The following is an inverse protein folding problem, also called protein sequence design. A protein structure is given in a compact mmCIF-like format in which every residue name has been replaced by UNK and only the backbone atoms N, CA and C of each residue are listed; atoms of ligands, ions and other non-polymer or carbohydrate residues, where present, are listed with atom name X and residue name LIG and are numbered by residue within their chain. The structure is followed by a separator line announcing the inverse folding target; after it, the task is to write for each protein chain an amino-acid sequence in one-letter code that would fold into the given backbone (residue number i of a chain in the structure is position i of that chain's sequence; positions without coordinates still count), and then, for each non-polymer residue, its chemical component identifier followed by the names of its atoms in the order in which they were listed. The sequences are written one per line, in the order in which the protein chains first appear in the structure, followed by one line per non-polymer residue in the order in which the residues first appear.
data_IF_924987454593
#
_entry.id   IF_924987454593
#
_cell.length_a   1.000
_cell.length_b   1.000
_cell.length_c   1.000
_cell.angle_alpha   90.00
_cell.angle_beta   90.00
_cell.angle_gamma   90.00
#
_symmetry.space_group_name_H-M   'P 1'
#
loop_
_entity.id
_entity.type
_entity.pdbx_description
1 polymer ?
#
# COMPACT_ATOMS: atom_id res chain seq x y z
N UNK A 1 -7.52 31.50 17.93
CA UNK A 1 -8.51 30.66 17.27
C UNK A 1 -8.51 30.05 15.92
N UNK A 2 -8.28 31.49 14.84
CA UNK A 2 -8.45 30.82 13.18
C UNK A 2 -7.17 29.96 12.64
N UNK A 3 -5.48 29.79 13.40
CA UNK A 3 -4.81 28.82 13.59
C UNK A 3 -5.42 27.37 13.90
N UNK A 4 -6.02 27.55 15.04
CA UNK A 4 -6.32 25.88 15.74
C UNK A 4 -7.20 25.08 14.94
N UNK A 5 -8.31 26.17 14.63
CA UNK A 5 -9.11 26.10 13.39
C UNK A 5 -8.55 25.11 11.99
N UNK A 6 -7.72 25.78 11.82
CA UNK A 6 -6.89 25.31 10.42
C UNK A 6 -6.30 24.29 10.81
N UNK A 7 -5.37 24.47 11.92
CA UNK A 7 -4.65 23.05 12.10
C UNK A 7 -5.80 21.56 12.36
N UNK A 8 -6.16 21.76 13.07
CA UNK A 8 -7.68 20.78 13.42
C UNK A 8 -8.38 19.95 11.99
N UNK A 9 -8.58 21.27 11.16
CA UNK A 9 -9.71 20.91 9.52
C UNK A 9 -8.32 19.74 8.81
N UNK A 10 -6.99 20.78 9.26
CA UNK A 10 -6.03 20.17 7.70
C UNK A 10 -6.00 18.49 8.84
N UNK A 11 -6.03 18.30 9.50
CA UNK A 11 -5.64 16.87 10.51
C UNK A 11 -6.80 15.89 9.72
N UNK A 12 -7.79 16.74 10.39
CA UNK A 12 -8.91 15.78 10.09
C UNK A 12 -9.02 15.57 8.39
N UNK A 13 -9.04 16.69 7.64
CA UNK A 13 -8.79 16.13 6.08
C UNK A 13 -7.57 15.16 5.64
N UNK A 14 -6.49 15.11 6.69
CA UNK A 14 -5.55 14.25 6.42
C UNK A 14 -5.81 13.02 6.52
N UNK A 15 -6.53 12.86 7.61
CA UNK A 15 -7.08 11.38 8.35
C UNK A 15 -8.46 10.99 7.35
N UNK A 16 -8.93 11.70 6.96
CA UNK A 16 -9.87 11.01 5.61
C UNK A 16 -9.19 10.89 4.36
N UNK A 17 -8.35 11.52 3.64
CA UNK A 17 -7.72 11.50 2.83
C UNK A 17 -6.36 9.94 3.12
N UNK A 18 -5.54 9.60 3.99
CA UNK A 18 -5.37 8.57 4.44
C UNK A 18 -6.41 6.99 4.80
N UNK A 19 -7.63 7.16 5.23
CA UNK A 19 -8.60 6.00 5.04
C UNK A 19 -9.35 6.39 3.77
N UNK A 20 -9.20 6.95 3.18
CA UNK A 20 -9.69 7.45 1.68
C UNK A 20 -8.47 6.42 1.10
N UNK A 21 -7.71 6.79 1.10
CA UNK A 21 -6.75 5.94 0.05
C UNK A 21 -5.81 4.59 -0.15
N UNK A 22 -6.40 4.48 1.75
CA UNK A 22 -6.41 2.88 2.07
C UNK A 22 -7.01 2.10 1.45
N UNK A 23 -8.91 2.31 1.15
CA UNK A 23 -9.89 1.78 0.21
C UNK A 23 -9.73 1.72 -0.87
N UNK A 24 -9.58 2.61 -1.52
CA UNK A 24 -9.34 3.22 -2.86
C UNK A 24 -8.54 2.33 -3.47
N UNK A 25 -9.29 1.41 -4.28
CA UNK A 25 -7.99 0.74 -5.06
C UNK A 25 -7.34 1.58 -5.98
N UNK A 26 -5.29 1.30 -5.66
CA UNK A 26 -4.39 2.33 -5.71
C UNK A 26 -3.47 1.57 -7.05
N UNK A 27 -3.32 -0.15 -7.09
CA UNK A 27 -3.03 -0.38 -8.41
C UNK A 27 -3.46 -1.55 -8.89
N UNK A 28 -3.33 -1.61 -10.02
CA UNK A 28 -4.05 -3.22 -10.87
C UNK A 28 -2.74 -4.11 -11.39
N UNK A 29 -3.04 -4.93 -10.88
CA UNK A 29 -1.57 -6.12 -11.84
C UNK A 29 -2.49 -6.80 -12.92
N UNK A 30 -1.53 -6.33 -14.11
CA UNK A 30 -1.98 -7.41 -15.60
C UNK A 30 -0.95 -8.01 -15.39
N UNK A 31 -1.61 -9.48 -16.16
CA UNK A 31 -0.67 -10.12 -17.16
C UNK A 31 -0.55 -9.99 -18.89
N UNK A 32 -0.28 -9.78 -19.43
CA UNK A 32 -0.14 -9.85 -20.99
C UNK A 32 0.92 -11.08 -21.62
N UNK A 33 0.38 -11.68 -22.68
CA UNK A 33 1.00 -12.20 -23.20
C UNK A 33 0.26 -13.86 -23.36
N UNK A 34 1.58 -14.89 -23.91
CA UNK A 34 0.85 -16.01 -24.10
C UNK A 34 0.56 -16.94 -22.91
N UNK A 35 1.58 -16.80 -21.98
CA UNK A 35 1.17 -17.10 -20.71
C UNK A 35 -0.08 -16.67 -19.85
N UNK A 36 -0.27 -15.52 -20.13
CA UNK A 36 -1.62 -14.66 -19.32
C UNK A 36 -2.80 -15.30 -20.48
N UNK A 37 -2.37 -15.22 -21.60
CA UNK A 37 -3.98 -16.48 -22.37
C UNK A 37 -4.34 -17.69 -21.77
N UNK A 38 -3.25 -18.83 -21.21
CA UNK A 38 -3.03 -19.99 -21.39
C UNK A 38 -3.66 -19.61 -19.19
N UNK A 39 -3.00 -19.65 -18.72
CA UNK A 39 -3.11 -19.51 -17.66
C UNK A 39 -4.59 -18.50 -17.23
N UNK A 40 -5.37 -17.61 -17.90
CA UNK A 40 -6.38 -16.59 -17.22
C UNK A 40 -7.36 -17.23 -18.51
N UNK A 41 -7.32 -17.84 -19.49
CA UNK A 41 -8.38 -18.88 -20.27
C UNK A 41 -9.92 -17.67 -20.82
N UNK A 42 -10.32 -16.50 -19.81
CA UNK A 42 -11.35 -15.84 -20.74
C UNK A 42 -10.92 -14.37 -19.51
N UNK A 43 -10.70 -13.31 -20.84
CA UNK A 43 -10.76 -11.67 -20.16
C UNK A 43 -9.47 -11.71 -19.91
N UNK A 44 -8.40 -11.32 -19.88
CA UNK A 44 -7.55 -10.24 -19.19
C UNK A 44 -8.22 -9.87 -17.48
N UNK A 45 -7.93 -10.40 -16.56
CA UNK A 45 -7.92 -10.10 -15.43
C UNK A 45 -6.89 -8.59 -14.62
N UNK A 46 -7.65 -7.74 -14.97
CA UNK A 46 -7.04 -6.62 -13.92
C UNK A 46 -7.25 -6.69 -12.80
N UNK A 47 -6.87 -6.98 -12.03
CA UNK A 47 -7.32 -7.07 -9.94
C UNK A 47 -7.19 -5.65 -10.05
N UNK A 48 -8.13 -4.82 -9.66
CA UNK A 48 -7.80 -3.72 -8.26
C UNK A 48 -7.61 -3.82 -7.03
N UNK A 49 -6.18 -3.35 -6.79
CA UNK A 49 -5.86 -3.42 -5.31
C UNK A 49 -5.58 -2.46 -4.83
N UNK A 50 -6.10 -2.30 -3.31
CA UNK A 50 -6.33 -1.28 -2.43
C UNK A 50 -5.26 -1.83 -1.19
N UNK A 51 -4.53 -0.88 -0.21
CA UNK A 51 -4.21 -1.27 0.75
C UNK A 51 -5.11 -2.81 1.52
N UNK A 52 -6.11 -2.59 1.68
CA UNK A 52 -7.16 -3.14 2.44
C UNK A 52 -7.27 -4.93 1.99
N UNK A 53 -7.62 -4.80 0.10
CA UNK A 53 -7.38 -5.92 -0.29
C UNK A 53 -6.19 -6.70 -0.06
N UNK A 54 -4.93 -5.98 -0.24
CA UNK A 54 -3.99 -6.57 -1.15
C UNK A 54 -3.01 -6.55 0.79
N UNK A 55 -3.47 -6.49 1.70
CA UNK A 55 -2.84 -7.11 3.60
C UNK A 55 -4.50 -8.79 3.48
N UNK A 56 -5.62 -8.34 2.92
CA UNK A 56 -6.45 -9.55 3.09
C UNK A 56 -5.94 -10.65 2.08
N UNK A 57 -5.27 -10.28 0.99
CA UNK A 57 -4.87 -11.22 0.16
C UNK A 57 -3.62 -12.36 0.05
N UNK A 58 -3.28 -10.99 1.48
CA UNK A 58 -2.01 -12.61 2.17
C UNK A 58 -2.41 -13.49 2.80
N UNK A 59 -3.83 -13.80 2.83
CA UNK A 59 -4.20 -15.30 3.78
C UNK A 59 -5.37 -16.55 2.83
N UNK A 60 -5.44 -15.34 1.82
CA UNK A 60 -6.47 -15.58 0.28
C UNK A 60 -6.04 -17.31 -0.10
N UNK A 61 -4.75 -17.52 0.40
CA UNK A 61 -4.56 -18.93 -0.52
C UNK A 61 -4.28 -19.83 0.58
N UNK A 62 -3.78 -19.50 1.83
CA UNK A 62 -3.86 -20.18 2.97
C UNK A 62 -4.79 -19.53 4.39
N UNK A 63 -5.58 -19.67 4.86
CA UNK A 63 -6.15 -19.36 5.92
C UNK A 63 -6.18 -20.08 7.30
N UNK A 64 -5.40 -21.44 7.01
CA UNK A 64 -5.09 -22.17 8.30
C UNK A 64 -3.21 -22.08 8.46
N UNK A 65 -2.93 -21.49 7.69
CA UNK A 65 -1.68 -20.97 8.15
C UNK A 65 -1.12 -19.96 9.03
N UNK A 66 -0.90 -20.34 10.69
CA UNK A 66 -0.79 -18.99 11.44
C UNK A 66 0.26 -17.97 11.18
N UNK A 67 1.54 -18.07 10.12
CA UNK A 67 2.21 -17.25 9.91
C UNK A 67 1.71 -16.69 9.05
N UNK A 68 1.16 -16.62 7.64
CA UNK A 68 0.19 -16.07 7.14
C UNK A 68 -0.61 -14.71 7.63
N UNK A 69 -1.63 -15.83 8.92
CA UNK A 69 -2.79 -14.76 9.37
C UNK A 69 -1.47 -13.91 10.43
N UNK A 70 -0.81 -14.08 11.21
CA UNK A 70 -0.02 -13.17 11.99
C UNK A 70 0.36 -12.32 11.17
N UNK A 71 1.20 -12.06 9.20
CA UNK A 71 1.77 -11.62 8.81
C UNK A 71 0.62 -10.67 8.19
N UNK A 72 -0.60 -11.00 7.69
CA UNK A 72 -1.66 -10.10 7.66
C UNK A 72 -2.19 -9.17 8.57
N UNK A 73 -2.30 -9.58 9.77
CA UNK A 73 -2.95 -9.21 11.05
C UNK A 73 -1.33 -7.85 11.65
N UNK A 74 -0.37 -8.42 11.38
CA UNK A 74 0.96 -7.08 11.68
C UNK A 74 0.75 -6.08 10.36
N UNK A 75 0.68 -6.49 9.00
CA UNK A 75 0.58 -5.64 7.78
C UNK A 75 -0.22 -4.63 8.24
N UNK A 76 -2.06 -5.13 8.27
CA UNK A 76 -2.86 -4.53 8.37
C UNK A 76 -2.39 -3.34 9.86
N UNK A 77 -2.28 -3.86 10.86
CA UNK A 77 -2.11 -3.15 12.12
C UNK A 77 -1.27 -2.30 11.93
N UNK A 78 0.18 -2.32 11.44
CA UNK A 78 1.07 -1.38 10.87
C UNK A 78 0.87 -0.12 9.55
N UNK A 79 0.08 -0.56 9.17
CA UNK A 79 -0.03 -0.12 7.59
C UNK A 79 -1.38 0.92 7.52
N UNK A 80 -2.08 0.26 8.05
CA UNK A 80 -3.63 1.27 8.70
C UNK A 80 -3.93 1.74 9.98
N UNK A 81 -3.96 0.43 10.59
CA UNK A 81 -4.45 1.00 11.95
C UNK A 81 -3.50 2.06 12.75
N UNK A 82 -1.96 2.04 12.84
CA UNK A 82 -1.35 2.62 13.45
C UNK A 82 -1.16 3.85 12.99
N UNK A 83 -1.38 4.20 11.63
CA UNK A 83 -1.49 5.46 11.22
C UNK A 83 -2.32 6.54 11.63
N UNK A 84 -3.85 5.65 11.23
CA UNK A 84 -4.89 6.61 11.42
C UNK A 84 -4.90 6.43 13.61
N UNK A 85 -4.62 5.77 14.06
CA UNK A 85 -4.13 6.03 15.76
C UNK A 85 -3.24 6.81 15.90
N UNK A 86 -2.31 7.38 15.01
CA UNK A 86 -1.52 8.71 15.27
C UNK A 86 -2.19 9.83 15.04
N UNK A 87 -2.70 9.51 13.95
CA UNK A 87 -3.47 10.90 13.75
C UNK A 87 -4.54 11.43 14.49
N UNK A 88 -4.95 10.44 14.78
CA UNK A 88 -6.66 10.47 16.00
C UNK A 88 -5.71 10.99 17.36
N UNK A 89 -4.84 10.25 17.90
CA UNK A 89 -4.34 10.93 18.66
C UNK A 89 -3.77 12.31 18.89
N UNK A 90 -3.41 12.86 17.32
CA UNK A 90 -2.65 14.25 17.02
C UNK A 90 -3.72 15.29 17.23
N UNK A 91 -5.06 14.83 16.40
CA UNK A 91 -6.32 15.22 16.64
C UNK A 91 -7.30 15.40 17.94
N UNK A 92 -6.80 14.73 19.08
CA UNK A 92 -7.37 14.78 20.10
C UNK A 92 -6.57 15.48 20.99
N UNK A 93 -5.42 15.45 20.86
CA UNK A 93 -4.44 16.66 21.33
C UNK A 93 -4.67 18.30 21.28
N UNK A 94 -5.27 18.38 20.28
CA UNK A 94 -5.65 19.57 19.18
C UNK A 94 -6.77 20.09 19.89
N UNK A 95 -7.74 19.29 19.88
CA UNK A 95 -8.94 19.50 20.21
C UNK A 95 -9.68 19.31 21.98
N UNK A 96 -8.77 18.53 22.51
CA UNK A 96 -9.06 18.44 23.73
C UNK A 96 -7.83 19.04 24.84
N UNK A 97 -8.45 20.09 25.39
CA UNK A 97 -7.68 20.70 26.57
C UNK A 97 -6.70 19.92 27.65
N UNK A 98 -6.05 19.33 27.64
CA UNK A 98 -5.45 17.89 28.45
C UNK A 98 -4.44 18.66 29.48
N UNK A 99 -4.56 17.55 30.25
CA UNK A 99 -3.70 18.53 31.47
C UNK A 99 -1.65 18.44 30.81
N UNK A 100 -0.72 19.20 31.10
CA UNK A 100 0.44 19.12 30.60
C UNK A 100 0.95 18.34 30.91
N UNK A 101 1.02 17.02 31.69
CA UNK A 101 1.72 15.91 31.69
C UNK A 101 0.92 15.04 31.11
N UNK A 102 -0.23 15.29 30.68
CA UNK A 102 -1.24 14.31 29.71
C UNK A 102 -0.85 14.41 28.50
N UNK A 103 -0.61 15.76 27.92
CA UNK A 103 0.12 16.18 26.61
C UNK A 103 1.27 15.53 26.28
N UNK A 104 2.45 15.37 27.14
CA UNK A 104 3.66 15.15 26.87
C UNK A 104 3.71 13.87 26.50
N UNK A 105 2.98 12.79 27.43
CA UNK A 105 2.58 11.10 27.22
C UNK A 105 1.29 11.02 26.35
N UNK A 106 0.68 11.64 25.82
CA UNK A 106 0.38 11.63 24.36
C UNK A 106 0.85 11.95 23.00
N UNK A 107 1.99 13.03 22.84
CA UNK A 107 2.54 13.07 21.93
C UNK A 107 3.49 12.49 21.91
N UNK A 108 4.08 11.96 22.85
CA UNK A 108 5.26 10.38 22.72
C UNK A 108 4.47 9.50 22.47
N UNK A 109 2.93 9.14 22.71
CA UNK A 109 2.80 7.91 21.63
C UNK A 109 2.25 8.29 20.87
N UNK A 110 2.10 9.56 19.99
CA UNK A 110 1.81 9.57 18.89
C UNK A 110 3.62 9.44 17.88
N UNK A 111 4.57 9.78 18.35
CA UNK A 111 5.96 10.06 17.62
C UNK A 111 6.54 7.75 17.96
N UNK A 112 5.75 7.23 18.78
CA UNK A 112 5.72 6.02 18.54
C UNK A 112 5.12 5.81 17.45
N UNK A 113 3.68 5.57 18.01
CA UNK A 113 2.90 5.52 16.53
C UNK A 113 3.63 5.55 14.96
N UNK A 114 3.58 6.68 15.18
CA UNK A 114 4.04 7.46 13.84
C UNK A 114 5.40 6.62 13.49
N UNK A 115 6.53 6.59 13.88
CA UNK A 115 7.35 5.40 14.20
C UNK A 115 7.51 4.23 13.78
N UNK A 116 6.24 3.47 13.99
CA UNK A 116 6.02 1.93 13.71
C UNK A 116 4.94 2.23 12.41
N UNK A 117 4.24 3.22 11.82
CA UNK A 117 3.72 3.47 10.99
C UNK A 117 4.52 2.77 9.57
N UNK A 118 3.70 2.14 8.81
CA UNK A 118 4.48 1.60 7.34
C UNK A 118 3.80 1.91 5.99
N UNK A 119 2.83 2.88 6.18
CA UNK A 119 2.17 3.49 5.22
C UNK A 119 3.14 4.18 3.68
N UNK A 120 4.07 5.05 4.47
CA UNK A 120 4.85 5.50 3.68
C UNK A 120 5.82 4.56 2.92
N UNK A 121 6.57 3.39 3.22
CA UNK A 121 7.09 2.27 3.13
C UNK A 121 6.47 2.10 1.92
N UNK A 122 5.21 0.86 2.24
CA UNK A 122 3.97 0.55 1.48
C UNK A 122 4.11 1.94 -0.05
N UNK A 123 4.03 2.76 0.24
CA UNK A 123 3.83 3.78 -1.28
C UNK A 123 4.72 3.32 -1.73
N UNK A 124 6.47 3.70 -1.23
CA UNK A 124 7.29 3.37 -2.10
C UNK A 124 7.89 2.11 -2.47
N UNK A 125 7.49 0.87 -2.28
CA UNK A 125 7.74 -0.55 -2.60
C UNK A 125 6.39 -0.78 -3.35
N UNK A 126 5.33 0.12 -3.86
CA UNK A 126 4.28 0.42 -5.09
C UNK A 126 5.14 0.84 -6.08
N UNK A 127 5.86 1.92 -6.06
CA UNK A 127 6.08 2.91 -6.96
C UNK A 127 7.64 1.62 -7.38
N UNK A 128 8.35 1.45 -6.32
CA UNK A 128 9.55 0.15 -7.04
C UNK A 128 9.21 -1.07 -7.74
N UNK A 129 8.08 -1.52 -7.24
CA UNK A 129 6.94 -2.63 -7.82
C UNK A 129 6.90 -2.29 -9.04
N UNK A 130 6.48 -0.89 -9.58
CA UNK A 130 5.84 -0.74 -10.93
C UNK A 130 7.16 -0.58 -11.89
N UNK A 131 8.32 -0.49 -11.19
CA UNK A 131 9.38 0.16 -12.20
C UNK A 131 10.19 -1.26 -12.10
N UNK A 132 10.31 -1.96 -11.09
CA UNK A 132 11.27 -2.96 -11.30
C UNK A 132 10.23 -4.80 -11.48
N UNK A 133 8.94 -4.33 -11.53
CA UNK A 133 8.05 -5.90 -11.94
C UNK A 133 8.69 -6.51 -13.06
N UNK A 134 8.45 -5.31 -14.28
CA UNK A 134 9.04 -6.12 -15.57
C UNK A 134 10.29 -6.77 -15.70
N UNK A 135 11.61 -6.21 -14.56
CA UNK A 135 12.73 -6.36 -14.77
C UNK A 135 12.91 -7.48 -14.15
N UNK A 136 12.05 -8.25 -12.83
CA UNK A 136 11.85 -9.11 -12.03
C UNK A 136 11.41 -10.36 -13.08
N UNK A 137 10.32 -10.21 -13.88
CA UNK A 137 9.09 -10.77 -14.27
C UNK A 137 10.33 -11.14 -15.93
N UNK A 138 11.02 -10.48 -16.45
CA UNK A 138 12.11 -10.70 -17.47
C UNK A 138 13.43 -11.67 -17.12
N UNK A 139 14.03 -11.76 -15.80
CA UNK A 139 14.70 -12.58 -15.64
C UNK A 139 14.13 -13.82 -15.03
N UNK A 140 13.12 -14.17 -14.06
CA UNK A 140 12.67 -15.18 -13.89
C UNK A 140 12.45 -16.01 -15.28
N UNK A 141 12.08 -15.55 -15.96
CA UNK A 141 11.73 -16.13 -17.49
C UNK A 141 13.22 -16.69 -18.03
N UNK A 142 13.97 -15.70 -18.53
CA UNK A 142 15.87 -15.83 -18.77
C UNK A 142 16.08 -17.23 -17.79
N UNK A 143 15.97 -17.37 -16.64
CA UNK A 143 16.55 -18.02 -15.43
C UNK A 143 15.89 -19.19 -15.23
N UNK A 144 14.38 -18.87 -15.29
CA UNK A 144 13.74 -20.58 -14.72
C UNK A 144 13.34 -21.47 -15.50
N UNK A 145 12.83 -22.53 -15.22
CA UNK A 145 12.25 -23.34 -16.02
C UNK A 145 11.53 -23.01 -17.23
N UNK A 146 10.72 -21.87 -17.00
CA UNK A 146 10.18 -21.26 -18.17
C UNK A 146 11.18 -21.18 -19.71
N UNK A 147 12.46 -21.03 -19.89
CA UNK A 147 13.16 -21.08 -20.72
C UNK A 147 12.43 -21.41 -21.71
N UNK A 148 12.61 -22.88 -21.75
CA UNK A 148 12.51 -23.47 -22.69
C UNK A 148 11.00 -23.83 -23.00
N UNK A 149 10.58 -23.31 -22.71
CA UNK A 149 8.52 -22.58 -23.26
C UNK A 149 8.65 -21.07 -23.88
N UNK A 150 9.16 -20.61 -23.20
CA UNK A 150 9.73 -19.23 -23.83
C UNK A 150 10.17 -19.16 -24.83
N UNK A 151 11.55 -19.66 -25.34
CA UNK A 151 12.04 -19.61 -25.87
C UNK A 151 11.68 -20.33 -27.51
N UNK A 152 11.13 -21.62 -27.59
CA UNK A 152 9.77 -21.73 -28.59
C UNK A 152 9.07 -20.94 -28.72
N UNK A 153 8.35 -20.12 -27.81
CA UNK A 153 6.88 -18.85 -28.66
C UNK A 153 7.93 -17.68 -28.81
N UNK A 154 9.21 -17.25 -28.56
CA UNK A 154 9.87 -16.51 -29.28
C UNK A 154 10.15 -16.64 -30.50
N UNK A 155 10.34 -17.73 -31.18
CA UNK A 155 10.91 -18.06 -32.14
C UNK A 155 9.55 -17.71 -33.04
N UNK A 156 8.09 -17.87 -32.56
CA UNK A 156 7.20 -17.16 -33.20
C UNK A 156 6.61 -15.65 -33.03
N UNK A 157 7.73 -14.84 -32.24
CA UNK A 157 7.54 -13.85 -32.38
C UNK A 157 6.48 -13.33 -31.31
N UNK A 158 5.89 -13.97 -30.64
CA UNK A 158 4.92 -14.26 -29.78
C UNK A 158 5.38 -13.50 -28.15
N UNK A 159 5.24 -12.30 -27.73
CA UNK A 159 5.42 -12.04 -26.40
C UNK A 159 5.34 -13.46 -25.36
N UNK A 160 5.89 -14.05 -24.29
CA UNK A 160 5.60 -14.94 -23.75
C UNK A 160 5.13 -14.37 -22.42
N UNK A 161 5.27 -13.77 -21.55
CA UNK A 161 4.70 -13.26 -20.56
C UNK A 161 5.36 -12.20 -20.21
N UNK A 162 4.43 -10.79 -19.91
CA UNK A 162 4.48 -9.90 -19.38
C UNK A 162 3.98 -9.73 -18.13
N UNK A 163 4.50 -8.95 -17.13
CA UNK A 163 3.69 -8.87 -15.83
C UNK A 163 3.96 -6.85 -15.65
N UNK A 164 2.62 -6.18 -15.70
CA UNK A 164 2.60 -4.68 -15.96
C UNK A 164 1.79 -4.41 -14.44
N UNK A 165 2.19 -3.25 -13.82
CA UNK A 165 1.60 -3.02 -12.58
C UNK A 165 1.31 -1.63 -12.94
N UNK A 166 -0.05 -1.06 -13.09
CA UNK A 166 -0.54 0.20 -13.31
C UNK A 166 -0.87 0.85 -12.45
N UNK A 167 -0.57 2.27 -12.25
CA UNK A 167 -1.01 3.20 -11.36
C UNK A 167 -3.04 3.42 -11.37
N UNK A 168 -3.75 3.17 -10.67
CA UNK A 168 -4.98 4.03 -10.80
C UNK A 168 -5.09 5.43 -9.63
N UNK A 169 -5.95 5.93 -10.26
CA UNK A 169 -5.51 7.61 -9.45
C UNK A 169 -6.16 7.21 -7.97
N UNK A 170 -6.58 6.18 -7.46
CA UNK A 170 -6.44 6.02 -6.04
C UNK A 170 -4.82 5.75 -5.38
N UNK A 171 -4.15 5.55 -6.30
CA UNK A 171 -2.48 5.65 -5.88
C UNK A 171 -1.92 7.42 -5.94
N UNK A 172 -2.45 8.43 -6.33
CA UNK A 172 -2.67 9.63 -6.40
C UNK A 172 -3.42 10.22 -4.54
N UNK A 173 -4.12 9.72 -4.11
CA UNK A 173 -4.55 9.86 -2.83
C UNK A 173 -3.73 8.89 -1.91
N UNK A 174 -3.31 8.03 -2.02
CA UNK A 174 -2.74 7.08 -1.02
C UNK A 174 -0.93 7.95 -1.11
N UNK A 175 -0.56 8.51 -1.94
CA UNK A 175 1.00 8.97 -2.66
C UNK A 175 0.48 10.67 -1.49
N UNK A 176 -0.57 11.36 -1.70
CA UNK A 176 -0.94 12.66 -0.65
C UNK A 176 -1.28 12.43 0.49
N UNK A 177 -1.73 11.01 0.87
CA UNK A 177 -1.83 10.80 2.66
C UNK A 177 -0.73 10.03 2.99
N UNK A 178 0.49 9.70 2.39
CA UNK A 178 2.12 9.54 2.59
C UNK A 178 2.81 10.68 2.71
N UNK A 179 2.97 11.34 1.94
CA UNK A 179 3.31 12.98 1.90
C UNK A 179 2.46 14.26 3.19
N UNK A 180 1.58 13.82 3.21
CA UNK A 180 0.75 14.66 4.34
C UNK A 180 1.18 13.96 5.63
N UNK A 181 1.29 12.89 5.68
CA UNK A 181 1.74 11.87 7.46
C UNK A 181 3.35 12.59 7.05
N UNK A 182 4.28 12.82 6.44
CA UNK A 182 5.43 13.37 6.07
C UNK A 182 5.76 14.58 6.52
N UNK A 183 4.77 15.40 5.74
CA UNK A 183 4.61 17.02 5.88
C UNK A 183 4.07 17.70 7.42
N UNK A 184 3.02 16.91 8.13
CA UNK A 184 2.88 17.07 9.30
C UNK A 184 3.82 17.44 9.99
N UNK A 185 4.36 19.01 10.64
CA UNK A 185 6.08 18.91 11.44
C UNK A 185 5.05 18.95 13.20
N UNK A 186 5.92 17.76 13.20
CA UNK A 186 5.88 16.82 14.55
C UNK A 186 7.18 17.35 15.22
N UNK A 187 6.22 19.04 15.79
CA UNK A 187 7.21 19.75 16.42
C UNK A 187 7.13 19.46 18.41
#
# INVERSE_FOLDING_TARGET
APTYLAVALLLLVSTVVTVAGALVASFEFGMTGLGADLIFQESRHTDAYSLMSAGIGVTASSPEDAGLVALQTVFLLISFAVPIMALVALLALWVLPLQAQRQDALLYACHVLDSWSTLDVFVVVIVIGHAEFGQLAGRLIATGSLKSLCGIVEDFNMHCMELDLQFLPGFALLLAAGLAALAVPKS
#
